data_IF_566684071933
#
_entry.id   IF_566684071933
#
_cell.length_a   1.000
_cell.length_b   1.000
_cell.length_c   1.000
_cell.angle_alpha   90.00
_cell.angle_beta   90.00
_cell.angle_gamma   90.00
#
_symmetry.space_group_name_H-M   'P 1'
#
loop_
_entity.id
_entity.type
_entity.pdbx_description
1 polymer ?
#
# COMPACT_ATOMS: atom_id res chain seq x y z
N UNK A 1 0.74 -17.30 -2.92
CA UNK A 1 2.35 -16.78 -3.35
C UNK A 1 2.81 -15.98 -3.94
N UNK A 2 3.02 -14.47 -4.00
CA UNK A 2 3.49 -13.73 -4.74
C UNK A 2 5.37 -13.14 -4.60
N UNK A 3 6.15 -13.98 -5.48
CA UNK A 3 7.46 -13.73 -5.37
C UNK A 3 7.91 -12.22 -5.86
N UNK A 4 8.09 -11.12 -5.13
CA UNK A 4 8.69 -9.81 -5.51
C UNK A 4 10.04 -9.99 -5.84
N UNK A 5 10.32 -9.67 -7.22
CA UNK A 5 11.45 -9.55 -7.94
C UNK A 5 12.15 -7.76 -8.06
N UNK A 6 13.19 -7.49 -7.43
CA UNK A 6 13.05 -5.74 -7.50
C UNK A 6 13.67 -5.50 -9.50
N UNK A 7 13.63 -4.42 -9.81
CA UNK A 7 13.65 -3.82 -10.71
C UNK A 7 12.77 -2.64 -11.21
N UNK A 8 13.89 -1.82 -11.72
CA UNK A 8 13.68 -0.51 -11.84
C UNK A 8 11.73 0.26 -12.25
N UNK A 9 11.12 -0.46 -12.77
CA UNK A 9 9.60 -0.46 -12.55
C UNK A 9 8.44 -1.49 -11.60
N UNK A 10 9.17 -1.31 -10.59
CA UNK A 10 8.69 -2.16 -8.94
C UNK A 10 7.32 -1.32 -8.55
N UNK A 11 6.53 -2.00 -8.13
CA UNK A 11 5.39 -1.61 -7.61
C UNK A 11 5.43 -1.30 -6.26
N UNK A 12 5.92 -0.64 -5.52
CA UNK A 12 6.22 0.16 -3.93
C UNK A 12 4.88 0.10 -3.14
N UNK A 13 3.89 -0.19 -3.91
CA UNK A 13 2.30 -0.04 -3.40
C UNK A 13 1.49 -0.27 -4.14
N UNK A 14 0.57 -1.32 -3.63
CA UNK A 14 -0.66 -1.43 -4.55
C UNK A 14 -1.52 -2.43 -3.40
N UNK A 15 -3.11 -2.15 -3.85
CA UNK A 15 -3.83 -2.44 -3.23
C UNK A 15 -4.92 -3.34 -4.32
N UNK A 16 -5.15 -4.77 -4.50
CA UNK A 16 -5.63 -5.62 -5.00
C UNK A 16 -7.38 -5.20 -5.05
N UNK A 17 -8.21 -4.73 -6.08
CA UNK A 17 -9.76 -5.04 -6.09
C UNK A 17 -9.82 -6.29 -5.09
N UNK A 18 -9.75 -7.56 -5.44
CA UNK A 18 -10.22 -8.39 -4.70
C UNK A 18 -9.64 -8.48 -2.94
N UNK A 19 -8.78 -7.95 -2.72
CA UNK A 19 -8.69 -7.74 -0.74
C UNK A 19 -9.76 -6.43 -0.87
N UNK A 20 -9.94 -5.59 -1.42
CA UNK A 20 -10.93 -4.46 -1.21
C UNK A 20 -12.30 -5.06 -0.78
N UNK A 21 -12.20 -5.98 -1.89
CA UNK A 21 -13.96 -6.93 -1.97
C UNK A 21 -13.90 -7.96 -0.32
N UNK A 22 -12.73 -8.57 -0.16
CA UNK A 22 -12.87 -9.58 0.72
C UNK A 22 -13.10 -8.82 1.67
N UNK A 23 -12.67 -7.71 2.42
CA UNK A 23 -12.73 -6.74 3.41
C UNK A 23 -13.95 -6.18 3.89
N UNK A 24 -14.83 -5.96 2.13
CA UNK A 24 -16.20 -5.32 2.16
C UNK A 24 -17.05 -6.62 2.81
N UNK A 25 -16.37 -8.00 2.14
CA UNK A 25 -17.10 -9.31 2.72
C UNK A 25 -17.09 -9.16 3.93
N UNK A 26 -16.20 -9.15 4.83
CA UNK A 26 -15.85 -9.29 6.01
C UNK A 26 -16.91 -8.11 7.12
N UNK A 27 -17.01 -6.63 6.57
CA UNK A 27 -17.95 -5.97 7.18
C UNK A 27 -18.62 -5.75 6.93
N UNK A 28 -19.40 -6.05 5.50
CA UNK A 28 -21.05 -5.76 5.15
C UNK A 28 -21.36 -7.26 4.91
N UNK A 29 -20.69 -8.13 4.92
CA UNK A 29 -21.64 -9.44 4.63
C UNK A 29 -21.73 -9.46 3.13
N UNK A 30 -21.52 -8.75 2.56
CA UNK A 30 -21.65 -8.29 0.89
C UNK A 30 -20.60 -7.76 0.13
N UNK A 31 -19.66 -8.06 -1.62
CA UNK A 31 -19.03 -7.09 -2.24
C UNK A 31 -19.78 -5.64 -2.04
N UNK A 32 -18.97 -4.94 -2.22
CA UNK A 32 -19.08 -3.40 -3.22
C UNK A 32 -19.59 -3.66 -4.46
N UNK A 33 -20.99 -2.91 -4.83
CA UNK A 33 -21.03 -2.73 -5.79
C UNK A 33 -19.93 -1.52 -6.53
N UNK A 34 -20.48 -1.69 -8.28
CA UNK A 34 -19.50 -0.52 -8.97
C UNK A 34 -19.49 0.85 -8.38
N UNK A 35 -20.54 1.75 -8.05
CA UNK A 35 -20.25 2.87 -7.68
C UNK A 35 -19.66 3.33 -6.10
N UNK A 36 -20.50 1.78 -5.12
CA UNK A 36 -19.16 1.86 -4.00
C UNK A 36 -17.82 1.72 -4.18
N UNK A 37 -17.71 1.05 -5.48
CA UNK A 37 -16.47 -0.03 -5.40
C UNK A 37 -15.74 2.25 -5.94
N UNK A 38 -16.08 2.45 -6.64
CA UNK A 38 -15.94 3.62 -7.57
C UNK A 38 -15.62 5.03 -6.03
N UNK A 39 -16.68 4.75 -5.11
CA UNK A 39 -16.28 5.68 -4.11
C UNK A 39 -15.51 5.18 -2.96
N UNK A 40 -14.80 4.31 -2.80
CA UNK A 40 -14.19 3.44 -1.89
C UNK A 40 -12.37 3.67 -2.60
N UNK A 41 -12.22 3.77 -3.89
CA UNK A 41 -11.10 3.90 -4.31
C UNK A 41 -10.80 5.17 -4.39
N UNK A 42 -11.64 6.38 -4.44
CA UNK A 42 -11.53 7.88 -4.19
C UNK A 42 -10.82 7.93 -2.72
N UNK A 43 -11.45 7.78 -1.80
CA UNK A 43 -11.36 7.98 -0.76
C UNK A 43 -9.70 7.32 -0.20
N UNK A 44 -9.77 5.75 -0.40
CA UNK A 44 -8.30 5.37 -0.54
C UNK A 44 -7.36 6.65 -1.13
N UNK A 45 -7.42 7.02 -2.34
CA UNK A 45 -6.48 7.65 -2.46
C UNK A 45 -6.20 8.59 -2.01
N UNK A 46 -7.21 9.11 -1.80
CA UNK A 46 -7.22 10.74 -0.90
C UNK A 46 -6.29 10.60 0.38
N UNK A 47 -6.88 9.34 0.85
CA UNK A 47 -6.35 9.25 2.20
C UNK A 47 -4.83 9.08 1.77
N UNK A 48 -4.37 7.75 0.93
CA UNK A 48 -2.65 7.82 0.95
C UNK A 48 -1.95 8.93 0.29
N UNK A 49 -2.47 9.99 -0.45
CA UNK A 49 -2.40 11.73 -1.06
C UNK A 49 -1.76 12.56 0.35
N UNK A 50 -2.94 12.36 1.25
CA UNK A 50 -2.54 12.88 2.31
C UNK A 50 -1.36 12.80 3.17
N UNK A 51 -1.30 11.50 3.45
CA UNK A 51 -0.07 10.65 4.66
C UNK A 51 1.10 10.28 3.34
N UNK A 52 0.78 9.92 2.51
CA UNK A 52 2.05 8.97 1.69
C UNK A 52 3.29 9.59 1.99
N UNK A 53 3.32 11.06 1.60
CA UNK A 53 4.82 11.91 1.84
C UNK A 53 5.33 12.02 3.00
N UNK A 54 4.81 11.55 4.09
CA UNK A 54 5.53 11.46 5.50
C UNK A 54 5.68 10.21 5.72
N UNK A 55 4.90 8.77 5.04
CA UNK A 55 5.12 7.48 5.08
C UNK A 55 6.42 7.37 4.37
N UNK A 56 7.09 8.01 2.91
CA UNK A 56 7.59 7.98 2.21
C UNK A 56 8.98 8.18 2.71
N UNK A 57 9.29 9.60 3.54
CA UNK A 57 10.11 10.49 4.06
C UNK A 57 10.64 9.32 4.81
N UNK A 58 10.36 8.68 6.16
CA UNK A 58 10.18 7.99 7.15
C UNK A 58 10.64 6.60 6.58
N UNK A 59 10.13 6.14 5.69
CA UNK A 59 10.99 4.28 5.06
C UNK A 59 11.91 4.65 4.48
N UNK A 60 12.37 5.83 4.03
CA UNK A 60 13.79 6.13 3.39
C UNK A 60 15.01 6.20 4.27
N UNK A 61 14.39 6.86 5.31
CA UNK A 61 14.93 7.19 6.63
C UNK A 61 15.48 5.99 7.34
N UNK A 62 14.16 5.65 7.45
CA UNK A 62 14.53 3.85 8.32
C UNK A 62 16.03 3.10 7.42
N UNK A 63 15.45 2.68 6.23
CA UNK A 63 16.43 2.32 5.24
C UNK A 63 17.83 2.72 4.88
N UNK A 64 17.76 3.75 5.25
CA UNK A 64 19.29 4.68 5.11
C UNK A 64 20.02 4.13 6.63
N UNK A 65 18.94 4.37 7.84
CA UNK A 65 19.64 3.86 9.13
C UNK A 65 20.39 2.70 8.89
N UNK A 66 19.56 1.49 8.53
CA UNK A 66 19.93 -0.30 8.60
C UNK A 66 21.26 -0.04 7.62
N UNK A 67 21.15 0.55 6.81
CA UNK A 67 22.96 0.61 5.79
C UNK A 67 23.95 1.10 6.77
N UNK A 68 24.06 1.46 7.17
CA UNK A 68 24.51 2.28 8.63
C UNK A 68 25.46 1.34 9.22
N UNK A 69 24.05 0.27 9.83
CA UNK A 69 24.73 -0.40 10.90
C UNK A 69 25.48 -1.36 10.46
N UNK A 70 25.33 -1.85 8.78
CA UNK A 70 26.20 -3.38 8.51
C UNK A 70 27.49 -2.90 7.74
N UNK A 71 28.23 -1.44 8.09
CA UNK A 71 29.64 -1.16 8.01
C UNK A 71 30.33 -1.27 8.88
N UNK A 72 29.66 -0.83 10.53
CA UNK A 72 30.21 -1.31 11.49
C UNK A 72 30.09 -2.71 12.33
N UNK A 73 30.32 -4.05 11.58
CA UNK A 73 30.36 -4.73 11.89
C UNK A 73 31.42 -6.08 11.01
#
# INVERSE_FOLDING_TARGET
MSVVIVKEDDIVFLIALGELQQEAMTRLGRELKFDEVNSAKKMIQAGLVTDIETIFSAAIDEAVKIHHSSELS
#
